data_IF_685300636189
#
_entry.id   IF_685300636189
#
_cell.length_a   1.000
_cell.length_b   1.000
_cell.length_c   1.000
_cell.angle_alpha   90.00
_cell.angle_beta   90.00
_cell.angle_gamma   90.00
#
_symmetry.space_group_name_H-M   'P 1'
#
loop_
_entity.id
_entity.type
_entity.pdbx_description
1 polymer ?
#
# COMPACT_ATOMS: atom_id res chain seq x y z
N UNK A 1 7.70 -12.64 -0.10
CA UNK A 1 6.35 -12.27 0.56
C UNK A 1 5.68 -10.76 0.48
N UNK A 2 4.57 -10.63 -0.30
CA UNK A 2 3.79 -9.02 -0.71
C UNK A 2 3.77 -8.47 0.70
N UNK A 3 3.86 -6.94 0.11
CA UNK A 3 3.21 -6.16 1.13
C UNK A 3 2.43 -5.30 0.08
N UNK A 4 1.07 -4.89 0.94
CA UNK A 4 0.33 -3.81 -0.14
C UNK A 4 -0.76 -3.52 1.09
N UNK A 5 -1.20 -1.81 0.27
CA UNK A 5 -2.21 -1.47 0.68
C UNK A 5 -2.82 -0.80 -0.77
N UNK A 6 -4.59 -1.02 -0.40
CA UNK A 6 -5.40 -1.12 -1.43
C UNK A 6 -6.68 0.03 -0.69
N UNK A 7 -7.24 1.04 -1.53
CA UNK A 7 -8.12 1.33 -0.78
C UNK A 7 -9.33 0.79 -1.57
N UNK A 8 -10.34 0.56 -0.91
CA UNK A 8 -11.31 -0.51 -1.56
C UNK A 8 -12.54 0.44 -1.02
N UNK A 9 -13.52 1.46 -1.47
CA UNK A 9 -14.61 2.34 -1.23
C UNK A 9 -13.98 2.80 -0.01
N UNK A 10 -15.00 2.86 1.55
CA UNK A 10 -14.33 3.91 2.37
C UNK A 10 -13.25 3.05 3.39
N UNK A 11 -12.94 1.51 2.66
CA UNK A 11 -11.89 1.11 3.54
C UNK A 11 -10.48 1.16 2.80
N UNK A 12 -9.52 0.65 3.95
CA UNK A 12 -8.30 0.64 3.98
C UNK A 12 -7.80 -0.70 3.82
N UNK A 13 -7.22 -1.52 2.95
CA UNK A 13 -6.89 -2.74 3.23
C UNK A 13 -5.27 -3.13 3.26
N UNK A 14 -4.24 -3.69 4.49
CA UNK A 14 -3.45 -3.22 4.41
C UNK A 14 -2.70 -4.64 4.48
N UNK A 15 -2.13 -5.48 3.61
CA UNK A 15 -1.58 -6.61 3.40
C UNK A 15 0.24 -6.65 3.85
N UNK A 16 0.77 -7.35 5.11
CA UNK A 16 2.10 -7.46 5.35
C UNK A 16 2.70 -8.17 6.12
N UNK A 17 2.14 -9.46 6.41
CA UNK A 17 2.81 -10.52 6.84
C UNK A 17 3.57 -10.27 8.04
N UNK A 18 4.11 -9.65 8.71
CA UNK A 18 4.74 -9.53 10.17
C UNK A 18 4.27 -9.46 11.40
N UNK A 19 4.84 -9.68 12.24
CA UNK A 19 4.60 -10.32 13.83
C UNK A 19 3.18 -10.78 13.87
N UNK A 20 2.62 -11.96 12.81
CA UNK A 20 2.22 -12.75 12.99
C UNK A 20 0.71 -12.15 12.51
N UNK A 21 0.42 -10.96 11.86
CA UNK A 21 -0.34 -10.53 11.36
C UNK A 21 -0.11 -10.65 9.93
N UNK A 22 -1.56 -10.89 9.25
CA UNK A 22 -1.29 -11.31 7.34
C UNK A 22 -2.10 -10.07 6.71
N UNK A 23 -3.10 -9.35 7.35
CA UNK A 23 -3.65 -8.32 6.85
C UNK A 23 -4.36 -7.43 8.12
N UNK A 24 -4.35 -6.06 7.74
CA UNK A 24 -5.45 -5.46 8.52
C UNK A 24 -6.20 -4.41 7.77
N UNK A 25 -7.61 -4.52 8.12
CA UNK A 25 -8.62 -3.87 7.09
C UNK A 25 -9.04 -3.01 8.57
N UNK A 26 -8.89 -1.08 7.94
CA UNK A 26 -9.14 0.05 8.38
C UNK A 26 -10.71 0.59 7.99
N UNK A 27 -11.35 1.02 8.57
CA UNK A 27 -12.76 1.17 8.25
C UNK A 27 -13.49 1.70 9.79
N UNK A 28 -12.91 2.95 9.82
CA UNK A 28 -13.24 3.42 11.48
C UNK A 28 -12.83 2.80 12.46
N UNK A 29 -12.93 1.05 12.43
CA UNK A 29 -11.93 0.42 13.22
C UNK A 29 -10.81 -0.43 12.26
N UNK A 30 -9.84 -0.76 13.68
CA UNK A 30 -8.92 -1.81 12.82
C UNK A 30 -9.09 -3.17 13.31
N UNK A 31 -9.15 -4.14 12.31
CA UNK A 31 -9.33 -5.71 12.70
C UNK A 31 -8.30 -6.60 11.68
N UNK A 32 -7.81 -7.24 12.16
CA UNK A 32 -6.74 -8.37 11.46
C UNK A 32 -7.42 -9.81 11.27
N UNK A 33 -7.10 -9.91 9.88
CA UNK A 33 -7.41 -11.16 9.24
C UNK A 33 -6.51 -11.38 8.15
N UNK A 34 -7.02 -12.28 6.80
CA UNK A 34 -6.30 -12.56 6.13
C UNK A 34 -7.48 -11.83 5.17
N UNK A 35 -6.62 -11.77 3.60
CA UNK A 35 -7.02 -11.16 2.91
C UNK A 35 -6.19 -12.17 1.13
N UNK A 36 -7.20 -12.19 0.19
CA UNK A 36 -6.75 -12.84 -0.35
C UNK A 36 -6.50 -12.12 -2.22
N UNK A 37 -6.95 -10.77 -2.38
CA UNK A 37 -7.13 -9.29 -3.38
C UNK A 37 -8.60 -9.61 -3.96
N UNK A 38 -9.60 -10.08 -2.95
CA UNK A 38 -10.62 -9.81 -3.25
C UNK A 38 -11.39 -9.32 -1.97
N UNK A 39 -11.43 -10.73 -0.68
CA UNK A 39 -12.23 -10.72 0.54
C UNK A 39 -10.96 -10.74 1.57
N UNK A 40 -11.62 -10.19 2.78
CA UNK A 40 -11.39 -10.15 3.44
C UNK A 40 -11.98 -10.93 4.41
N UNK A 41 -11.10 -12.01 5.52
CA UNK A 41 -11.29 -12.97 6.28
C UNK A 41 -11.27 -12.36 7.89
N UNK A 42 -12.30 -11.61 8.82
CA UNK A 42 -11.29 -11.17 10.12
C UNK A 42 -10.97 -12.45 11.24
N UNK A 43 -9.63 -12.78 11.44
CA UNK A 43 -9.06 -13.53 12.29
C UNK A 43 -9.28 -13.04 14.46
N UNK A 44 -10.16 -13.71 14.61
CA UNK A 44 -9.58 -12.95 16.43
C UNK A 44 -7.61 -13.37 16.50
N UNK A 45 -7.67 -12.13 17.42
CA UNK A 45 -6.15 -12.33 17.90
C UNK A 45 -6.25 -11.95 19.04
N UNK A 46 -5.20 -12.12 20.05
CA UNK A 46 -4.30 -11.15 21.12
C UNK A 46 -4.95 -9.61 20.98
N UNK A 47 -5.21 -9.35 21.97
CA UNK A 47 -4.93 -7.29 22.38
C UNK A 47 -3.33 -7.21 22.11
N UNK A 48 -2.09 -7.80 22.12
CA UNK A 48 -1.33 -7.68 21.58
C UNK A 48 -1.13 -7.54 20.41
N UNK A 49 -1.77 -8.59 19.67
CA UNK A 49 -1.39 -8.37 18.35
C UNK A 49 -2.32 -7.38 17.62
N UNK A 50 -3.10 -6.84 18.21
CA UNK A 50 -4.44 -5.90 17.80
C UNK A 50 -3.63 -4.57 17.72
N UNK A 51 -2.74 -4.34 19.17
CA UNK A 51 -1.88 -2.96 19.42
C UNK A 51 -0.97 -2.83 18.22
N UNK A 52 -0.14 -4.02 17.69
CA UNK A 52 0.68 -3.57 17.07
C UNK A 52 0.30 -4.06 15.29
N UNK A 53 -0.66 -4.79 15.15
CA UNK A 53 -1.60 -4.04 13.93
C UNK A 53 -1.77 -2.30 13.84
N UNK A 54 -2.46 -1.82 14.55
CA UNK A 54 -2.88 0.11 15.42
C UNK A 54 -1.90 0.40 15.14
N UNK A 55 -0.45 -0.09 15.20
CA UNK A 55 0.91 1.10 14.79
C UNK A 55 1.33 0.54 13.44
N UNK A 56 1.15 -0.60 13.17
CA UNK A 56 1.23 -0.66 11.51
C UNK A 56 0.35 0.19 10.77
N UNK A 57 -1.07 -0.02 11.20
CA UNK A 57 -1.90 0.92 10.40
C UNK A 57 -1.89 2.45 10.25
N UNK A 58 -1.52 2.75 11.82
CA UNK A 58 -1.28 4.55 11.97
C UNK A 58 -0.02 4.89 11.11
N UNK A 59 1.23 4.07 10.84
CA UNK A 59 2.36 4.40 10.28
C UNK A 59 2.40 4.61 8.81
N UNK A 60 1.24 3.61 7.97
CA UNK A 60 0.46 3.32 6.84
C UNK A 60 -0.10 4.28 6.34
N UNK A 61 -0.92 4.73 7.53
CA UNK A 61 -1.94 5.86 6.82
C UNK A 61 -1.63 7.20 7.02
N UNK A 62 -0.34 7.36 7.62
CA UNK A 62 -0.05 8.56 7.71
C UNK A 62 1.13 8.35 6.31
N UNK A 63 1.61 7.72 5.91
CA UNK A 63 2.67 7.63 4.25
C UNK A 63 1.38 7.89 3.19
N UNK A 64 0.28 7.37 3.21
CA UNK A 64 -0.79 7.30 2.09
C UNK A 64 -1.71 8.16 2.41
N UNK A 65 -1.86 8.86 3.40
CA UNK A 65 -2.76 10.19 3.43
C UNK A 65 -2.12 12.03 2.20
N UNK A 66 -0.65 11.28 2.69
CA UNK A 66 -0.07 12.54 1.55
C UNK A 66 -0.16 12.28 -0.13
N UNK A 67 -0.96 11.00 -0.31
CA UNK A 67 -1.02 10.53 -1.49
C UNK A 67 -2.35 10.31 -2.15
N UNK A 68 -3.23 11.61 -2.11
CA UNK A 68 -4.84 10.91 -2.14
C UNK A 68 -5.28 10.68 -3.94
N UNK A 69 -4.69 10.51 -4.64
CA UNK A 69 -4.62 9.89 -5.94
C UNK A 69 -4.25 8.15 -6.18
N UNK A 70 -3.29 7.87 -5.06
CA UNK A 70 -2.93 6.35 -5.42
C UNK A 70 -4.41 5.33 -4.84
N UNK A 71 -4.60 4.72 -5.42
CA UNK A 71 -5.31 3.44 -5.37
C UNK A 71 -4.63 2.07 -4.34
N UNK A 72 -3.69 1.89 -4.96
CA UNK A 72 -2.67 0.82 -4.27
C UNK A 72 -1.76 1.09 -4.49
N UNK A 73 -0.82 0.42 -3.34
CA UNK A 73 0.36 0.09 -3.54
C UNK A 73 0.65 -1.72 -3.05
N UNK A 74 1.68 -2.20 -4.29
CA UNK A 74 2.07 -3.69 -3.92
C UNK A 74 3.12 -3.69 -4.02
N UNK A 75 3.97 -4.38 -3.28
CA UNK A 75 5.32 -4.53 -2.99
C UNK A 75 5.68 -5.92 -2.88
N UNK A 76 6.59 -6.56 -3.77
CA UNK A 76 6.87 -8.24 -4.01
C UNK A 76 8.57 -7.98 -4.06
N UNK A 77 8.56 -7.80 -5.39
CA UNK A 77 9.69 -8.20 -5.74
C UNK A 77 10.12 -6.92 -6.84
N UNK A 78 9.24 -5.96 -7.22
CA UNK A 78 9.24 -4.82 -7.20
C UNK A 78 8.29 -3.60 -6.74
N UNK A 79 8.10 -2.06 -6.88
CA UNK A 79 6.95 -1.44 -6.45
C UNK A 79 6.33 -1.29 -7.61
N UNK A 80 4.75 -1.50 -7.21
CA UNK A 80 3.33 -1.41 -8.12
C UNK A 80 2.37 -0.24 -7.70
N UNK A 81 2.08 0.74 -8.33
CA UNK A 81 1.59 1.69 -7.84
C UNK A 81 0.55 1.82 -8.80
N UNK A 82 -1.34 1.94 -8.35
CA UNK A 82 -2.18 2.35 -8.96
C UNK A 82 -2.66 3.76 -8.35
N UNK A 83 -3.30 4.22 -9.44
CA UNK A 83 -3.99 5.63 -9.53
C UNK A 83 -4.73 5.93 -10.56
N UNK A 84 -4.85 7.27 -10.01
CA UNK A 84 -6.11 7.61 -10.96
C UNK A 84 -5.22 9.09 -11.41
N UNK A 85 -5.21 9.57 -12.86
CA UNK A 85 -4.38 10.40 -13.71
C UNK A 85 -5.24 10.89 -14.44
N UNK A 86 -6.04 12.11 -14.94
CA UNK A 86 -7.28 12.85 -15.72
C UNK A 86 -8.28 11.91 -16.04
N UNK A 87 -8.96 11.41 -14.76
CA UNK A 87 -9.98 10.10 -15.08
C UNK A 87 -9.69 9.02 -15.33
N UNK A 88 -8.52 8.59 -15.24
CA UNK A 88 -7.56 6.80 -15.67
C UNK A 88 -7.23 6.35 -14.46
N UNK A 89 -7.46 5.02 -14.80
CA UNK A 89 -6.69 4.31 -14.10
C UNK A 89 -5.29 3.64 -14.70
N UNK A 90 -4.41 4.04 -13.44
CA UNK A 90 -2.78 4.08 -14.34
C UNK A 90 -2.48 2.85 -13.34
N UNK A 91 -1.30 2.27 -13.77
CA UNK A 91 -0.40 1.22 -12.86
C UNK A 91 1.15 1.63 -13.49
N UNK A 92 1.87 2.54 -12.60
CA UNK A 92 3.37 2.49 -12.52
C UNK A 92 4.12 1.23 -11.73
N UNK A 93 4.82 1.13 -12.57
CA UNK A 93 6.01 0.07 -12.08
C UNK A 93 7.29 0.86 -11.77
N UNK A 94 7.63 0.31 -10.62
CA UNK A 94 8.78 1.67 -9.60
C UNK A 94 9.85 0.76 -9.71
N UNK A 95 11.28 0.71 -10.36
CA UNK A 95 12.33 0.17 -10.15
C UNK A 95 13.62 1.04 -10.46
N UNK A 96 14.42 1.09 -11.11
CA UNK A 96 15.35 2.13 -11.08
C UNK A 96 14.76 3.50 -12.09
N UNK A 97 13.95 2.84 -13.00
CA UNK A 97 12.93 4.38 -13.11
C UNK A 97 11.19 3.25 -13.53
N UNK A 98 10.54 4.76 -13.82
CA UNK A 98 8.68 4.28 -13.51
C UNK A 98 8.80 4.34 -15.04
N UNK A 99 7.73 3.48 -15.08
CA UNK A 99 7.14 2.71 -16.58
C UNK A 99 5.47 2.76 -16.20
N UNK A 100 4.74 2.51 -17.24
CA UNK A 100 3.28 2.81 -17.06
C UNK A 100 2.81 1.37 -17.93
N UNK A 101 2.09 1.26 -17.51
CA UNK A 101 0.79 -0.17 -18.57
C UNK A 101 0.19 0.77 -19.40
N UNK A 102 0.32 1.61 -19.77
CA UNK A 102 -0.38 2.66 -20.89
C UNK A 102 0.66 3.58 -21.48
N UNK A 103 0.41 4.05 -22.87
CA UNK A 103 1.12 5.23 -22.77
C UNK A 103 0.74 6.75 -22.86
N UNK A 104 0.99 6.96 -21.93
CA UNK A 104 0.40 8.31 -21.55
C UNK A 104 2.20 8.97 -21.14
N UNK A 105 1.67 10.37 -21.17
CA UNK A 105 2.60 11.28 -20.58
C UNK A 105 2.09 11.81 -19.11
N UNK A 106 2.82 11.40 -18.39
CA UNK A 106 2.52 11.29 -16.39
C UNK A 106 3.62 13.29 -16.44
N UNK A 107 2.98 14.26 -15.90
CA UNK A 107 3.30 15.01 -16.01
C UNK A 107 4.45 14.67 -14.42
N UNK A 108 5.58 15.81 -14.51
CA UNK A 108 7.22 15.44 -13.60
C UNK A 108 6.85 15.35 -12.06
N UNK A 109 5.90 16.26 -11.70
CA UNK A 109 5.56 16.74 -10.39
C UNK A 109 4.48 15.33 -9.89
N UNK A 110 3.61 14.49 -10.79
CA UNK A 110 2.76 13.79 -10.49
C UNK A 110 3.78 12.06 -10.21
N UNK A 111 4.72 12.41 -11.48
CA UNK A 111 5.71 11.12 -11.11
C UNK A 111 6.52 11.46 -10.39
N UNK A 112 7.34 12.66 -9.34
CA UNK A 112 7.55 12.81 -8.53
C UNK A 112 7.24 12.03 -7.06
N UNK A 113 5.65 12.88 -7.14
CA UNK A 113 4.77 12.57 -5.86
C UNK A 113 4.42 10.87 -5.78
N UNK A 114 4.44 9.87 -6.69
CA UNK A 114 4.49 8.32 -7.02
C UNK A 114 6.00 8.16 -6.45
N UNK A 115 6.71 8.88 -6.95
CA UNK A 115 8.09 8.09 -6.13
C UNK A 115 8.06 8.42 -4.72
N UNK A 116 7.91 9.92 -4.22
CA UNK A 116 7.62 9.44 -2.86
C UNK A 116 6.60 9.09 -2.33
N UNK A 117 5.36 8.74 -2.33
CA UNK A 117 4.65 7.99 -1.69
C UNK A 117 5.13 6.85 -1.76
N UNK A 118 5.82 5.85 -2.62
CA UNK A 118 6.49 4.36 -2.81
C UNK A 118 7.59 4.68 -1.42
N UNK A 119 8.34 5.19 -1.89
CA UNK A 119 9.50 5.32 -0.55
C UNK A 119 8.96 5.41 1.06
N UNK A 120 7.80 6.35 1.10
CA UNK A 120 7.25 6.63 2.60
C UNK A 120 6.68 5.54 2.75
N UNK A 121 5.86 4.43 1.90
CA UNK A 121 5.12 3.03 2.41
C UNK A 121 6.38 1.81 2.43
N UNK A 122 7.34 2.46 1.74
CA UNK A 122 8.25 0.97 1.78
C UNK A 122 9.02 1.17 3.33
N UNK A 123 9.24 2.24 3.48
CA UNK A 123 9.88 3.15 4.98
C UNK A 123 9.07 2.99 6.30
N UNK A 124 7.93 3.15 5.86
CA UNK A 124 6.72 2.89 7.10
C UNK A 124 6.84 1.09 7.70
N UNK A 125 6.87 0.19 6.41
CA UNK A 125 7.24 -0.99 6.71
C UNK A 125 8.74 -1.34 7.18
N UNK A 126 9.44 -0.85 7.26
CA UNK A 126 10.93 -0.83 7.20
C UNK A 126 11.62 -1.63 6.30
N UNK A 127 11.11 -1.84 4.70
CA UNK A 127 11.47 -2.24 3.38
C UNK A 127 12.49 -1.61 3.31
N UNK A 128 13.43 -2.27 2.55
CA UNK A 128 14.87 -1.74 1.99
C UNK A 128 14.56 -2.64 0.51
N UNK A 129 14.63 -1.92 -0.35
CA UNK A 129 14.68 -2.00 -2.28
C UNK A 129 16.12 -2.88 -2.32
N UNK A 130 16.28 -3.83 -2.48
CA UNK A 130 16.95 -4.55 -3.03
C UNK A 130 17.63 -4.22 -3.85
N UNK A 131 18.87 -3.22 -4.17
CA UNK A 131 19.65 -3.31 -5.66
C UNK A 131 19.71 -4.06 -6.45
N UNK A 132 18.96 -4.65 -7.30
CA UNK A 132 19.46 -5.38 -8.45
C UNK A 132 20.63 -4.60 -9.37
#
# INVERSE_FOLDING_TARGET
MTKSVIKQGNSIIIELYKGGIEAIKVNGEIKVGEFDGVDFVEKSVSEEKLNKARDYAKKILNAISSCPCIISIVFSDMIYTKFVYNGQEVVAFISNCVTYNKQISIDKDTENRLLECSKKFMNSLDLKQKEI
#
